data_IF_800494760131
#
_entry.id   IF_800494760131
#
_cell.length_a   1.000
_cell.length_b   1.000
_cell.length_c   1.000
_cell.angle_alpha   90.00
_cell.angle_beta   90.00
_cell.angle_gamma   90.00
#
_symmetry.space_group_name_H-M   'P 1'
#
loop_
_entity.id
_entity.type
_entity.pdbx_description
1 polymer ?
#
# COMPACT_ATOMS: atom_id res chain seq x y z
N UNK A 1 28.76 21.03 -34.21
CA UNK A 1 27.26 20.42 -33.95
C UNK A 1 26.46 21.39 -32.94
N UNK A 2 25.01 22.18 -33.39
CA UNK A 2 24.26 23.29 -32.77
C UNK A 2 24.55 22.34 -31.03
N UNK A 3 24.51 23.13 -30.05
CA UNK A 3 24.50 22.46 -28.62
C UNK A 3 22.61 22.22 -28.48
N UNK A 4 22.57 20.83 -28.06
CA UNK A 4 21.54 20.70 -27.79
C UNK A 4 20.84 21.26 -27.05
N UNK A 5 19.67 21.84 -27.11
CA UNK A 5 18.82 22.86 -26.41
C UNK A 5 18.27 22.00 -25.36
N UNK A 6 18.49 22.29 -23.98
CA UNK A 6 18.17 21.24 -22.80
C UNK A 6 16.60 22.11 -22.74
N UNK A 7 15.86 20.81 -22.35
CA UNK A 7 14.54 20.91 -21.68
C UNK A 7 14.50 22.09 -20.28
N UNK A 8 14.02 22.95 -20.27
CA UNK A 8 14.30 23.77 -18.93
C UNK A 8 12.91 22.47 -17.87
N UNK A 9 13.41 22.80 -16.94
CA UNK A 9 12.20 21.45 -15.60
C UNK A 9 10.99 22.75 -15.69
N UNK A 10 10.03 21.97 -15.62
CA UNK A 10 8.64 22.13 -15.51
C UNK A 10 8.21 22.32 -14.21
N UNK A 11 8.52 23.39 -13.21
CA UNK A 11 8.26 23.49 -11.79
C UNK A 11 6.27 23.52 -11.66
N UNK A 12 5.65 22.81 -12.12
CA UNK A 12 4.71 22.33 -11.89
C UNK A 12 4.09 21.60 -10.61
N UNK A 13 5.20 21.44 -9.78
CA UNK A 13 5.10 20.69 -8.48
C UNK A 13 3.72 19.09 -8.62
N UNK A 14 3.51 18.56 -7.85
CA UNK A 14 2.84 17.18 -7.69
C UNK A 14 1.57 17.47 -7.69
N UNK A 15 0.81 16.39 -9.25
CA UNK A 15 -0.68 16.81 -9.34
C UNK A 15 -1.62 16.21 -8.20
N UNK A 16 -2.97 17.09 -7.74
CA UNK A 16 -3.58 17.05 -6.93
C UNK A 16 -4.24 15.69 -6.88
N UNK A 17 -3.61 15.02 -5.76
CA UNK A 17 -4.19 13.56 -5.53
C UNK A 17 -6.05 13.37 -5.60
N UNK A 18 -6.52 14.34 -5.56
CA UNK A 18 -8.29 14.43 -5.66
C UNK A 18 -8.60 13.44 -7.04
N UNK A 19 -7.61 14.01 -8.03
CA UNK A 19 -7.91 13.61 -9.10
C UNK A 19 -7.66 11.94 -9.65
N UNK A 20 -7.39 11.06 -8.02
CA UNK A 20 -6.72 10.13 -8.77
C UNK A 20 -7.71 8.89 -7.80
N UNK A 21 -8.34 9.53 -6.34
CA UNK A 21 -8.99 9.07 -5.92
C UNK A 21 -10.92 8.06 -6.54
N UNK A 22 -10.71 7.61 -6.07
CA UNK A 22 -12.03 6.48 -6.36
C UNK A 22 -13.23 7.16 -5.87
N UNK A 23 -14.11 6.89 -7.35
CA UNK A 23 -15.39 8.52 -7.54
C UNK A 23 -16.01 8.20 -6.25
N UNK A 24 -16.42 7.33 -5.58
CA UNK A 24 -17.20 6.99 -4.05
C UNK A 24 -16.55 7.84 -3.04
N UNK A 25 -14.72 7.48 -2.99
CA UNK A 25 -14.60 8.62 -1.92
C UNK A 25 -14.48 9.52 -2.13
N UNK A 26 -14.39 10.22 -3.32
CA UNK A 26 -14.44 12.09 -3.94
C UNK A 26 -15.61 12.08 -3.79
N UNK A 27 -16.93 11.52 -3.84
CA UNK A 27 -18.06 12.39 -3.64
C UNK A 27 -18.44 12.36 -1.93
N UNK A 28 -18.12 11.42 -1.24
CA UNK A 28 -18.25 11.15 0.26
C UNK A 28 -16.72 12.04 1.03
N UNK A 29 -16.63 12.52 0.30
CA UNK A 29 -15.15 13.14 0.91
C UNK A 29 -15.22 14.13 2.30
N UNK A 30 -14.98 13.64 3.49
CA UNK A 30 -15.39 14.02 5.25
C UNK A 30 -16.32 13.78 5.46
N UNK A 31 -17.09 12.82 4.81
CA UNK A 31 -18.56 13.07 4.74
C UNK A 31 -18.74 11.05 5.35
N UNK A 32 -17.55 10.63 5.65
CA UNK A 32 -18.19 9.21 6.50
C UNK A 32 -18.38 8.94 7.56
N UNK A 33 -19.38 8.04 7.85
CA UNK A 33 -20.02 7.78 9.33
C UNK A 33 -19.17 7.17 9.85
N UNK A 34 -18.76 6.03 9.67
CA UNK A 34 -18.05 4.92 10.34
C UNK A 34 -17.02 3.90 9.68
N UNK A 35 -16.52 3.26 10.13
CA UNK A 35 -15.85 2.02 9.44
C UNK A 35 -16.19 0.67 10.41
N UNK A 36 -15.65 -0.33 9.21
CA UNK A 36 -15.81 -1.44 10.32
C UNK A 36 -14.82 -2.66 9.50
N UNK A 37 -14.17 -3.85 10.24
CA UNK A 37 -13.30 -4.42 9.76
C UNK A 37 -14.31 -6.10 9.55
N UNK A 38 -14.52 -6.07 8.30
CA UNK A 38 -15.34 -7.28 8.05
C UNK A 38 -14.28 -8.84 8.38
N UNK A 39 -13.04 -8.81 7.96
CA UNK A 39 -11.76 -9.85 8.52
C UNK A 39 -10.71 -8.92 7.70
N UNK A 40 -9.38 -9.76 8.16
CA UNK A 40 -8.26 -8.99 8.53
C UNK A 40 -8.03 -9.02 7.20
N UNK A 41 -7.18 -7.77 6.47
CA UNK A 41 -7.28 -7.18 5.54
C UNK A 41 -8.29 -6.40 4.39
N UNK A 42 -9.22 -6.59 4.81
CA UNK A 42 -10.35 -5.86 4.64
C UNK A 42 -11.14 -4.83 5.59
N UNK A 43 -11.08 -3.64 5.02
CA UNK A 43 -12.06 -2.45 5.32
C UNK A 43 -13.23 -2.13 4.60
N UNK A 44 -14.48 -1.83 5.52
CA UNK A 44 -15.64 -1.02 5.24
C UNK A 44 -15.95 -0.02 5.47
N UNK A 45 -15.94 1.46 4.87
CA UNK A 45 -16.26 2.41 5.28
C UNK A 45 -17.55 2.93 4.73
N UNK A 46 -18.72 3.38 5.33
CA UNK A 46 -20.40 3.49 5.22
C UNK A 46 -20.19 5.41 5.43
N UNK A 47 -20.78 5.99 4.19
CA UNK A 47 -20.78 7.39 4.28
C UNK A 47 -22.33 7.80 5.14
N UNK A 48 -22.50 9.16 5.37
CA UNK A 48 -23.27 9.58 5.42
C UNK A 48 -25.01 9.37 5.19
N UNK A 49 -24.33 9.50 3.43
CA UNK A 49 -25.19 9.42 2.30
C UNK A 49 -26.12 8.04 2.15
N UNK A 50 -25.83 6.99 2.98
CA UNK A 50 -25.46 5.25 2.95
C UNK A 50 -24.74 4.96 1.58
N UNK A 51 -23.72 5.46 1.09
CA UNK A 51 -23.14 5.16 -0.17
C UNK A 51 -21.63 4.06 0.92
N UNK A 52 -21.36 2.80 0.30
CA UNK A 52 -20.30 2.07 1.10
C UNK A 52 -19.29 1.83 -0.22
N UNK A 53 -17.61 2.27 0.77
CA UNK A 53 -16.15 1.66 -0.07
C UNK A 53 -15.83 0.40 0.62
N UNK A 54 -15.46 -0.35 0.04
CA UNK A 54 -14.53 -1.23 0.60
C UNK A 54 -13.60 -1.42 0.00
N UNK A 55 -12.31 -1.72 1.16
CA UNK A 55 -10.52 -1.81 0.66
C UNK A 55 -9.93 -3.28 1.19
N UNK A 56 -9.48 -3.91 0.32
CA UNK A 56 -8.76 -4.71 0.01
C UNK A 56 -7.03 -4.28 0.36
N UNK A 57 -6.55 -4.76 1.40
CA UNK A 57 -5.19 -4.65 1.59
C UNK A 57 -4.41 -5.28 1.41
N UNK A 58 -3.43 -5.00 0.37
CA UNK A 58 -2.34 -5.83 0.10
C UNK A 58 -0.93 -6.12 0.51
N UNK A 59 -0.15 -6.40 0.82
CA UNK A 59 1.23 -6.71 1.11
C UNK A 59 2.01 -6.22 -0.31
N UNK A 60 3.03 -5.51 -0.42
CA UNK A 60 3.75 -5.38 -0.90
C UNK A 60 5.39 -4.86 -0.93
N UNK A 61 6.50 -5.17 -1.65
CA UNK A 61 7.83 -5.57 -1.08
C UNK A 61 8.36 -3.67 -1.03
N UNK A 62 7.42 -2.70 -1.40
CA UNK A 62 7.92 -1.28 -1.31
C UNK A 62 8.83 -0.86 -2.74
N UNK A 63 9.74 -1.85 -3.05
CA UNK A 63 10.62 -1.84 -4.24
C UNK A 63 10.34 -2.94 -5.23
N UNK A 64 9.39 -2.06 -6.00
CA UNK A 64 8.62 -2.93 -6.75
C UNK A 64 9.42 -2.21 -8.66
N UNK A 65 9.38 -3.84 -9.04
CA UNK A 65 10.07 -3.18 -10.65
C UNK A 65 8.52 -3.13 -11.62
N UNK A 66 8.71 -2.73 -12.49
CA UNK A 66 7.74 -2.06 -13.44
C UNK A 66 6.50 -3.12 -14.15
N UNK A 67 7.42 -4.02 -14.06
CA UNK A 67 6.54 -5.80 -14.22
C UNK A 67 5.09 -6.12 -13.41
N UNK A 68 6.00 -5.81 -11.73
CA UNK A 68 5.08 -6.47 -10.68
C UNK A 68 3.94 -5.05 -10.37
N UNK A 69 4.84 -3.89 -11.18
CA UNK A 69 3.73 -2.62 -10.46
C UNK A 69 2.85 -2.76 -11.78
N UNK A 70 3.11 -3.00 -13.35
CA UNK A 70 1.97 -3.40 -14.32
C UNK A 70 1.06 -4.38 -13.48
N UNK A 71 1.18 -5.07 -13.49
CA UNK A 71 0.36 -6.31 -12.78
C UNK A 71 -0.38 -6.01 -11.93
N UNK A 72 0.14 -5.25 -10.95
CA UNK A 72 -0.75 -4.70 -9.20
C UNK A 72 -1.87 -3.52 -10.57
N UNK A 73 -1.74 -2.91 -11.41
CA UNK A 73 -2.45 -2.28 -11.93
C UNK A 73 -3.49 -3.20 -12.98
N UNK A 74 -2.67 -3.85 -13.54
CA UNK A 74 -3.76 -4.92 -14.11
C UNK A 74 -4.66 -5.66 -13.59
N UNK A 75 -4.58 -5.56 -12.06
CA UNK A 75 -5.45 -6.46 -11.33
C UNK A 75 -6.25 -4.87 -10.76
N UNK A 76 -5.93 -3.69 -10.57
CA UNK A 76 -7.38 -2.82 -10.50
C UNK A 76 -7.73 -2.85 -11.63
N UNK A 77 -7.95 -2.73 -13.12
CA UNK A 77 -8.40 -2.24 -13.58
C UNK A 77 -9.59 -3.42 -13.82
N UNK A 78 -9.08 -4.75 -13.93
CA UNK A 78 -10.11 -6.16 -14.10
C UNK A 78 -11.40 -6.61 -12.78
N UNK A 79 -10.17 -5.84 -11.51
CA UNK A 79 -11.62 -6.56 -10.25
C UNK A 79 -11.61 -4.97 -9.33
N UNK A 80 -11.02 -3.90 -9.49
CA UNK A 80 -11.21 -2.65 -8.41
C UNK A 80 -11.06 -1.56 -9.21
N UNK A 81 -12.20 -1.15 -9.56
CA UNK A 81 -12.44 -0.33 -10.70
C UNK A 81 -11.57 0.64 -10.99
N UNK A 82 -10.71 0.62 -11.59
CA UNK A 82 -9.43 1.10 -12.18
C UNK A 82 -8.72 2.15 -10.84
N UNK A 83 -9.05 1.94 -9.62
CA UNK A 83 -7.99 2.89 -8.59
C UNK A 83 -7.34 1.83 -7.98
N UNK A 84 -6.00 2.60 -7.88
CA UNK A 84 -4.87 1.88 -6.41
C UNK A 84 -4.64 3.35 -5.77
N UNK A 85 -4.41 2.77 -4.54
CA UNK A 85 -3.85 3.63 -3.57
C UNK A 85 -2.45 2.93 -2.91
N UNK A 86 -1.64 3.67 -2.41
CA UNK A 86 -0.56 3.12 -1.68
C UNK A 86 -0.69 3.45 -0.29
N UNK A 87 -0.36 2.89 1.09
CA UNK A 87 -0.63 3.40 2.31
C UNK A 87 0.34 4.44 2.13
N UNK A 88 0.64 4.86 3.70
CA UNK A 88 1.85 5.35 3.85
C UNK A 88 3.09 4.54 4.82
N UNK A 89 2.50 2.93 4.85
CA UNK A 89 3.28 1.88 4.79
C UNK A 89 3.56 1.07 3.93
N UNK A 90 3.20 1.86 2.58
CA UNK A 90 3.74 0.90 1.02
C UNK A 90 2.85 -0.11 1.14
N UNK A 91 1.83 -0.46 1.78
CA UNK A 91 0.61 -1.14 1.34
C UNK A 91 -0.13 -1.25 0.29
N UNK A 92 -0.20 -1.44 -0.72
CA UNK A 92 -1.60 -1.50 -1.78
C UNK A 92 -3.24 -1.41 -1.16
N UNK A 93 -3.79 -0.85 -1.73
CA UNK A 93 -5.10 -0.65 -1.39
C UNK A 93 -5.79 -0.54 -3.07
N UNK A 94 -6.53 -1.86 -2.91
CA UNK A 94 -7.81 -1.62 -3.72
C UNK A 94 -8.54 -1.08 -3.33
N UNK A 95 -9.53 -0.35 -4.16
CA UNK A 95 -10.91 0.39 -3.53
C UNK A 95 -12.21 -0.02 -4.88
N UNK A 96 -12.72 -0.27 -3.90
CA UNK A 96 -14.41 -1.05 -4.57
C UNK A 96 -15.77 -0.29 -4.09
N UNK A 97 -16.60 0.06 -4.92
CA UNK A 97 -17.74 -0.01 -4.66
C UNK A 97 -18.75 -0.83 -4.29
N UNK A 98 -18.28 -1.83 -5.19
CA UNK A 98 -19.56 -3.07 -4.81
C UNK A 98 -18.73 -4.23 -4.25
N UNK A 99 -19.65 -4.67 -3.06
CA UNK A 99 -19.24 -5.46 -2.41
C UNK A 99 -19.02 -7.37 -2.70
N UNK A 100 -19.50 -7.45 -3.76
CA UNK A 100 -19.68 -8.61 -4.53
C UNK A 100 -18.45 -8.75 -4.92
N UNK A 101 -17.22 -8.03 -5.16
CA UNK A 101 -15.90 -7.72 -6.28
C UNK A 101 -15.16 -8.08 -4.69
N UNK A 102 -15.37 -8.27 -3.52
CA UNK A 102 -14.19 -8.26 -2.48
C UNK A 102 -13.66 -9.50 -2.75
N UNK A 103 -14.29 -11.13 -2.70
CA UNK A 103 -14.06 -11.92 -2.90
C UNK A 103 -12.82 -12.41 -4.01
N UNK A 104 -13.16 -12.05 -5.56
CA UNK A 104 -12.65 -12.06 -6.61
C UNK A 104 -11.69 -11.21 -6.49
N UNK A 105 -11.57 -10.19 -6.16
CA UNK A 105 -10.35 -9.31 -6.42
C UNK A 105 -9.16 -9.93 -5.03
N UNK A 106 -9.56 -10.50 -3.52
CA UNK A 106 -8.59 -11.29 -3.36
C UNK A 106 -8.07 -12.36 -3.88
N UNK A 107 -8.75 -13.08 -4.37
CA UNK A 107 -8.61 -14.27 -4.69
C UNK A 107 -7.45 -14.07 -6.04
N UNK A 108 -7.37 -12.73 -6.83
CA UNK A 108 -6.84 -12.14 -7.97
C UNK A 108 -5.67 -12.07 -7.33
N UNK A 109 -5.86 -11.46 -6.44
CA UNK A 109 -4.30 -10.86 -5.55
C UNK A 109 -3.85 -11.93 -5.00
N UNK A 110 -4.37 -12.67 -4.72
CA UNK A 110 -3.57 -13.90 -3.42
C UNK A 110 -3.22 -15.15 -5.22
N UNK A 111 -4.08 -15.29 -6.03
CA UNK A 111 -3.04 -16.42 -7.51
C UNK A 111 -2.29 -15.41 -7.60
N UNK A 112 -1.94 -14.35 -7.88
CA UNK A 112 -0.50 -13.39 -8.36
C UNK A 112 0.50 -13.78 -6.97
N UNK A 113 0.38 -14.32 -6.04
CA UNK A 113 1.59 -14.13 -5.36
C UNK A 113 1.52 -12.73 -4.34
N UNK A 114 0.51 -12.49 -4.33
CA UNK A 114 0.40 -11.04 -2.90
C UNK A 114 -0.63 -11.49 -1.94
N UNK A 115 -0.15 -11.10 -0.72
CA UNK A 115 -0.66 -11.14 0.29
C UNK A 115 -1.98 -10.18 0.66
N UNK A 116 -3.37 -10.72 1.55
CA UNK A 116 -4.36 -9.72 1.95
C UNK A 116 -3.83 -9.74 3.49
N UNK A 117 -3.91 -8.29 4.13
CA UNK A 117 -3.58 -8.17 5.71
C UNK A 117 -3.47 -7.25 6.04
N UNK A 118 -2.57 -6.74 7.56
CA UNK A 118 -1.88 -5.61 7.66
C UNK A 118 -2.73 -4.38 8.66
N UNK A 119 -4.03 -5.12 8.68
CA UNK A 119 -5.08 -4.61 9.27
C UNK A 119 -5.65 -4.56 10.99
N UNK A 120 -6.22 -4.22 11.33
CA UNK A 120 -6.44 -4.72 13.31
C UNK A 120 -5.44 -4.37 13.68
N UNK A 121 -5.23 -5.47 14.79
CA UNK A 121 -4.34 -5.65 15.72
C UNK A 121 -3.38 -7.20 14.91
N UNK A 122 -2.78 -6.40 13.82
CA UNK A 122 -2.02 -7.26 13.22
C UNK A 122 0.03 -6.82 13.52
N UNK A 123 0.69 -7.72 12.98
CA UNK A 123 2.01 -6.45 12.34
C UNK A 123 1.67 -5.88 11.07
N UNK A 124 1.70 -5.22 10.79
CA UNK A 124 1.57 -4.27 9.31
C UNK A 124 2.92 -4.46 8.72
N UNK A 125 3.10 -3.92 7.51
CA UNK A 125 4.13 -4.28 6.17
C UNK A 125 4.90 -3.22 7.25
N UNK A 126 6.51 -3.81 7.71
CA UNK A 126 7.66 -3.29 7.93
C UNK A 126 8.20 -2.34 6.88
N UNK A 127 8.31 -0.67 7.42
CA UNK A 127 8.81 -0.14 6.32
C UNK A 127 10.28 0.19 6.77
N UNK A 128 10.89 0.18 5.89
CA UNK A 128 12.74 0.21 5.25
C UNK A 128 13.32 1.40 4.40
N UNK A 129 14.33 1.35 4.76
CA UNK A 129 14.88 2.08 3.98
C UNK A 129 15.73 1.76 2.63
N UNK A 130 16.94 2.48 2.38
CA UNK A 130 17.31 1.38 1.03
C UNK A 130 18.34 0.44 1.29
N UNK A 131 19.31 0.68 2.31
CA UNK A 131 20.14 -0.32 2.51
C UNK A 131 21.18 -0.29 1.55
N UNK A 132 22.14 -1.53 1.29
CA UNK A 132 22.98 -1.78 -0.09
C UNK A 132 22.77 -1.90 -1.61
N UNK A 133 21.38 -1.83 -1.59
CA UNK A 133 20.70 -1.36 -3.22
C UNK A 133 20.65 -0.43 -3.59
N UNK A 134 20.43 0.91 -2.65
CA UNK A 134 21.27 2.26 -3.29
C UNK A 134 22.02 3.06 -2.76
N UNK A 135 21.62 2.91 -1.12
CA UNK A 135 22.84 3.84 -0.20
C UNK A 135 24.25 3.62 -0.42
N UNK A 136 24.87 4.45 -0.13
CA UNK A 136 26.12 4.78 -0.20
C UNK A 136 26.98 4.69 1.24
N UNK A 137 26.23 5.13 2.58
CA UNK A 137 26.13 5.01 3.50
C UNK A 137 25.55 3.84 4.29
N UNK A 138 25.25 2.41 4.08
CA UNK A 138 24.43 1.60 4.51
C UNK A 138 25.51 0.94 5.78
N UNK A 139 25.31 0.49 6.98
CA UNK A 139 25.50 -0.13 7.66
C UNK A 139 25.13 -1.50 7.47
N UNK A 140 24.23 -1.71 7.59
CA UNK A 140 23.31 -2.76 6.97
C UNK A 140 22.80 -3.45 5.45
N UNK A 141 22.31 -4.31 5.24
CA UNK A 141 21.07 -4.59 3.72
C UNK A 141 19.89 -3.86 4.47
N UNK A 142 18.74 -3.54 3.81
CA UNK A 142 17.65 -3.14 4.15
C UNK A 142 16.07 -3.72 3.29
N UNK A 143 16.19 -4.51 2.37
CA UNK A 143 15.50 -5.46 1.90
C UNK A 143 15.53 -6.63 2.12
N UNK A 144 16.82 -7.16 2.02
CA UNK A 144 17.06 -8.22 2.34
C UNK A 144 16.67 -8.93 4.54
N UNK A 145 17.17 -7.89 4.96
CA UNK A 145 16.45 -7.91 6.17
C UNK A 145 15.11 -7.99 6.71
N UNK A 146 14.16 -6.76 6.33
CA UNK A 146 12.76 -6.74 5.92
C UNK A 146 11.91 -8.21 5.33
N UNK A 147 12.17 -8.82 4.07
CA UNK A 147 12.23 -10.03 4.07
C UNK A 147 12.48 -10.99 4.23
N UNK A 148 13.15 -11.34 5.30
CA UNK A 148 13.19 -12.27 6.52
C UNK A 148 12.50 -12.26 7.33
N UNK A 149 12.71 -11.09 7.79
CA UNK A 149 11.61 -10.61 8.99
C UNK A 149 10.19 -10.70 8.56
N UNK A 150 9.70 -10.82 7.42
CA UNK A 150 8.51 -10.74 7.30
C UNK A 150 7.69 -11.94 6.56
N UNK A 151 8.86 -12.91 6.16
CA UNK A 151 8.70 -14.15 6.21
C UNK A 151 8.74 -14.96 7.46
N UNK A 152 9.37 -14.51 8.62
CA UNK A 152 8.94 -15.49 10.10
C UNK A 152 7.40 -14.56 10.58
N UNK A 153 6.95 -13.43 10.30
CA UNK A 153 5.75 -12.83 11.08
C UNK A 153 5.05 -12.70 10.01
N UNK A 154 5.25 -13.66 8.93
CA UNK A 154 3.79 -13.56 8.01
C UNK A 154 2.29 -13.76 8.39
N UNK A 155 2.40 -14.60 9.22
CA UNK A 155 0.83 -15.09 9.84
C UNK A 155 0.90 -13.75 10.77
N UNK A 156 1.46 -13.64 11.78
CA UNK A 156 1.08 -12.26 12.16
C UNK A 156 0.63 -10.67 10.88
N UNK A 157 1.08 -10.85 10.13
CA UNK A 157 0.10 -10.17 9.19
C UNK A 157 -0.79 -10.45 8.47
N UNK A 158 -1.65 -11.82 8.37
CA UNK A 158 -2.58 -12.37 8.37
C UNK A 158 -3.78 -12.58 8.71
N UNK A 159 -3.21 -12.34 10.20
CA UNK A 159 -4.34 -12.76 11.32
C UNK A 159 -4.03 -11.00 12.32
N UNK A 160 -4.96 -11.50 13.18
CA UNK A 160 -5.03 -10.11 14.40
C UNK A 160 -4.95 -10.54 15.66
N UNK A 161 -4.00 -11.40 15.75
CA UNK A 161 -3.87 -11.63 17.03
C UNK A 161 -3.09 -10.91 17.94
N UNK A 162 -2.35 -10.04 17.47
CA UNK A 162 -1.66 -8.64 18.65
C UNK A 162 -2.41 -8.70 19.62
N UNK A 163 -1.94 -7.97 21.08
CA UNK A 163 -2.78 -7.26 22.06
C UNK A 163 -3.28 -5.71 21.55
N UNK A 164 -2.69 -5.18 20.77
CA UNK A 164 -2.70 -3.87 19.68
C UNK A 164 -1.60 -4.06 18.13
N UNK A 165 -2.09 -3.18 17.29
CA UNK A 165 -1.36 -2.76 16.15
C UNK A 165 0.15 -2.86 16.21
N UNK A 166 0.57 -3.78 15.66
CA UNK A 166 2.34 -3.55 16.09
C UNK A 166 2.91 -2.87 14.42
N UNK A 167 3.49 -1.60 14.73
CA UNK A 167 4.50 -1.07 13.74
C UNK A 167 6.09 -0.68 13.97
N UNK A 168 6.21 -2.31 12.54
CA UNK A 168 7.54 -2.06 13.00
C UNK A 168 8.71 -1.17 11.59
N UNK A 169 9.86 -0.79 12.33
CA UNK A 169 10.66 0.06 11.18
C UNK A 169 11.91 -0.14 11.30
N UNK A 170 12.59 -0.35 10.21
CA UNK A 170 14.18 -0.77 9.96
C UNK A 170 14.94 0.60 9.32
N UNK A 171 16.21 0.52 9.33
CA UNK A 171 17.01 1.77 9.20
C UNK A 171 18.45 0.76 8.98
N UNK A 172 18.81 1.30 7.63
CA UNK A 172 20.33 0.90 7.63
C UNK A 172 21.46 1.85 8.23
N UNK A 173 20.82 2.56 8.69
CA UNK A 173 21.73 3.58 9.40
C UNK A 173 21.43 4.33 10.66
N UNK A 174 22.61 5.03 11.07
CA UNK A 174 21.89 5.73 12.44
C UNK A 174 21.29 7.52 11.87
N UNK A 175 20.94 7.14 10.37
CA UNK A 175 20.09 8.88 9.66
C UNK A 175 18.70 8.31 10.06
N UNK A 176 18.56 7.10 9.78
CA UNK A 176 17.52 6.97 10.10
C UNK A 176 16.32 7.51 8.81
N UNK A 177 16.66 6.99 7.83
CA UNK A 177 15.76 7.84 6.56
C UNK A 177 14.63 7.18 6.59
N UNK A 178 13.45 6.59 7.37
CA UNK A 178 12.60 6.78 7.77
C UNK A 178 11.14 6.99 8.86
N UNK A 179 12.21 7.71 9.80
CA UNK A 179 11.76 7.98 10.87
C UNK A 179 11.37 6.94 11.86
N UNK A 180 10.59 7.32 13.10
CA UNK A 180 10.05 6.46 14.25
C UNK A 180 9.25 5.84 14.16
N UNK A 181 8.74 5.10 13.15
CA UNK A 181 6.96 4.11 13.25
C UNK A 181 6.17 5.14 12.49
#
# INVERSE_FOLDING_TARGET
>A
MAKQEMREPIESGCPSGFQYMHPVSRKNFGMWKYHEHPRVGVLRHVAHSGDELWTVKVGTQRILDVFTLRKLCDIGDQYADGHIHFTLRSNLEYLVADPAKVDPLIKAVEDAGFIVGGTQNSVTMISHTQGWLHCDIPGTDASGVVKAMMDELIDEFKEANMPNRVHITTSCCQINCGGQG
#
